data_IF_291030189610
#
_entry.id   IF_291030189610
#
_cell.length_a   1.000
_cell.length_b   1.000
_cell.length_c   1.000
_cell.angle_alpha   90.00
_cell.angle_beta   90.00
_cell.angle_gamma   90.00
#
_symmetry.space_group_name_H-M   'P 1'
#
loop_
_entity.id
_entity.type
_entity.pdbx_description
1 polymer ?
#
# COMPACT_ATOMS: atom_id res chain seq x y z
N UNK A 1 13.04 -15.82 79.30
CA UNK A 1 12.12 -16.10 77.99
C UNK A 1 12.15 -14.51 77.68
N UNK A 2 11.89 -14.80 76.08
CA UNK A 2 12.15 -13.76 74.89
C UNK A 2 12.21 -14.25 73.87
N UNK A 3 11.22 -14.68 72.81
CA UNK A 3 11.80 -15.53 71.66
C UNK A 3 11.25 -14.20 70.80
N UNK A 4 12.32 -13.98 69.65
CA UNK A 4 12.43 -13.08 69.10
C UNK A 4 11.88 -13.56 67.80
N UNK A 5 10.30 -13.89 67.06
CA UNK A 5 10.10 -14.12 65.50
C UNK A 5 10.25 -13.01 64.59
N UNK A 6 11.63 -13.41 63.84
CA UNK A 6 12.10 -12.53 62.54
C UNK A 6 11.42 -13.18 61.43
N UNK A 7 10.04 -12.44 61.17
CA UNK A 7 8.91 -12.33 60.16
C UNK A 7 9.86 -11.63 58.97
N UNK A 8 10.59 -13.32 58.24
CA UNK A 8 11.32 -13.42 56.91
C UNK A 8 10.69 -12.68 55.98
N UNK A 9 10.81 -11.46 55.43
CA UNK A 9 10.03 -10.82 53.95
C UNK A 9 9.88 -11.78 52.83
N UNK A 10 8.93 -11.59 52.67
CA UNK A 10 8.78 -12.33 51.13
C UNK A 10 9.51 -11.04 50.18
N UNK A 11 10.27 -11.60 49.86
CA UNK A 11 11.10 -11.76 48.37
C UNK A 11 10.53 -11.66 47.38
N UNK A 12 9.17 -10.66 46.44
CA UNK A 12 8.32 -11.05 45.98
C UNK A 12 9.00 -11.09 44.70
N UNK A 13 8.80 -12.07 43.65
CA UNK A 13 8.56 -12.20 42.23
C UNK A 13 8.26 -11.11 41.63
N UNK A 14 9.45 -10.29 41.51
CA UNK A 14 9.28 -9.38 39.86
C UNK A 14 9.32 -10.44 39.01
N UNK A 15 8.59 -11.04 38.38
CA UNK A 15 8.29 -11.47 37.06
C UNK A 15 8.97 -10.53 35.80
N UNK A 16 9.69 -10.52 35.05
CA UNK A 16 9.50 -9.97 33.86
C UNK A 16 8.65 -10.06 32.81
N UNK A 17 7.70 -10.16 32.62
CA UNK A 17 6.64 -10.30 31.46
C UNK A 17 7.69 -9.48 30.34
N UNK A 18 7.87 -10.54 29.50
CA UNK A 18 8.48 -10.13 28.15
C UNK A 18 7.13 -9.76 27.02
N UNK A 19 6.77 -8.15 27.37
CA UNK A 19 5.93 -8.09 26.29
C UNK A 19 6.32 -7.78 24.79
N UNK A 20 5.68 -9.34 24.12
CA UNK A 20 5.97 -9.53 22.55
C UNK A 20 6.77 -7.78 22.15
N UNK A 21 7.63 -8.00 21.21
CA UNK A 21 7.88 -7.17 20.89
C UNK A 21 7.51 -7.26 19.49
N UNK A 22 6.17 -7.32 19.12
CA UNK A 22 4.88 -7.41 18.45
C UNK A 22 4.53 -5.99 17.82
N UNK A 23 5.02 -5.01 18.16
CA UNK A 23 3.83 -3.77 17.79
C UNK A 23 4.59 -2.58 16.62
N UNK A 24 5.75 -3.14 15.91
CA UNK A 24 6.30 -2.55 15.15
C UNK A 24 5.82 -2.61 13.42
N UNK A 25 4.65 -3.44 13.43
CA UNK A 25 3.35 -3.36 12.63
C UNK A 25 2.64 -2.26 12.71
N UNK A 26 2.30 -1.23 11.61
CA UNK A 26 1.44 -1.04 10.93
C UNK A 26 0.09 -1.61 10.68
N UNK A 27 -1.59 -1.70 11.32
CA UNK A 27 -2.37 -2.28 10.99
C UNK A 27 -2.82 -2.47 9.48
N UNK A 28 -2.24 -1.92 8.96
CA UNK A 28 -2.05 -2.39 7.29
C UNK A 28 -1.16 -3.15 6.57
N UNK A 29 -0.23 -2.98 7.27
CA UNK A 29 1.29 -4.21 7.06
C UNK A 29 0.80 -6.01 7.53
N UNK A 30 0.31 -5.66 8.67
CA UNK A 30 -0.31 -6.75 10.06
C UNK A 30 -1.57 -7.50 9.33
N UNK A 31 -2.52 -6.90 8.56
CA UNK A 31 -3.64 -7.35 7.49
C UNK A 31 -3.01 -8.03 6.17
N UNK A 32 -2.16 -7.53 6.15
CA UNK A 32 -1.24 -8.27 4.76
C UNK A 32 -0.84 -9.38 5.04
N UNK A 33 0.21 -9.04 5.74
CA UNK A 33 0.83 -10.19 6.43
C UNK A 33 -0.22 -11.52 7.20
N UNK A 34 -0.95 -11.11 7.94
CA UNK A 34 -1.97 -12.27 8.38
C UNK A 34 -3.03 -12.67 7.93
N UNK A 35 -3.35 -11.62 6.99
CA UNK A 35 -4.11 -12.19 6.11
C UNK A 35 -4.61 -12.30 4.74
N UNK A 36 -3.71 -11.34 3.90
CA UNK A 36 -3.79 -11.70 2.54
C UNK A 36 -2.67 -12.70 2.01
N UNK A 37 -1.38 -12.54 2.79
CA UNK A 37 -0.77 -13.44 2.50
C UNK A 37 -1.51 -15.18 2.84
N UNK A 38 -1.92 -15.49 3.81
CA UNK A 38 -2.07 -16.37 3.61
C UNK A 38 -3.78 -16.74 2.67
N UNK A 39 -3.95 -16.42 2.09
CA UNK A 39 -5.02 -16.29 1.04
C UNK A 39 -4.49 -17.18 0.07
N UNK A 40 -5.28 -18.48 -0.33
CA UNK A 40 -5.36 -19.64 -1.27
C UNK A 40 -5.57 -19.14 -2.83
N UNK A 41 -4.57 -19.48 -3.43
CA UNK A 41 -4.49 -19.07 -4.89
C UNK A 41 -4.45 -20.05 -5.73
N UNK A 42 -4.47 -19.98 -6.76
CA UNK A 42 -4.23 -21.26 -8.13
C UNK A 42 -3.58 -19.95 -9.20
N UNK A 43 -2.96 -20.44 -10.20
CA UNK A 43 -1.92 -19.42 -10.93
C UNK A 43 -1.60 -20.33 -11.96
N UNK A 44 -1.31 -20.47 -13.32
CA UNK A 44 -0.82 -21.64 -14.46
C UNK A 44 -0.46 -20.62 -15.89
N UNK A 45 0.88 -19.83 -15.40
CA UNK A 45 1.19 -18.68 -16.34
C UNK A 45 2.10 -19.52 -16.76
N UNK A 46 1.99 -18.91 -18.27
CA UNK A 46 4.02 -19.32 -19.24
C UNK A 46 3.72 -17.84 -19.86
N UNK A 47 5.26 -17.91 -19.24
CA UNK A 47 6.07 -16.50 -20.14
C UNK A 47 4.97 -15.58 -19.86
N UNK A 48 4.44 -14.79 -19.39
CA UNK A 48 3.52 -14.13 -18.91
C UNK A 48 4.37 -12.51 -18.31
N UNK A 49 4.16 -11.32 -18.30
CA UNK A 49 4.69 -10.21 -18.02
C UNK A 49 4.63 -10.44 -16.56
N UNK A 50 5.33 -10.01 -15.37
CA UNK A 50 5.19 -9.89 -14.15
C UNK A 50 3.80 -8.85 -13.49
N UNK A 51 3.98 -7.91 -14.64
CA UNK A 51 2.70 -7.12 -13.79
C UNK A 51 1.09 -7.76 -13.76
N UNK A 52 0.99 -8.09 -15.24
CA UNK A 52 -0.20 -9.09 -15.54
C UNK A 52 -0.53 -10.11 -14.26
N UNK A 53 0.50 -10.74 -14.05
CA UNK A 53 0.25 -11.79 -12.91
C UNK A 53 -0.22 -11.23 -11.72
N UNK A 54 0.31 -9.98 -11.29
CA UNK A 54 -0.37 -9.44 -10.09
C UNK A 54 -1.23 -8.72 -10.02
N UNK A 55 -1.87 -8.24 -11.54
CA UNK A 55 -3.20 -7.89 -11.48
C UNK A 55 -3.89 -8.92 -11.38
N UNK A 56 -3.72 -10.64 -11.56
CA UNK A 56 -4.77 -11.42 -11.42
C UNK A 56 -4.60 -11.92 -10.45
N UNK A 57 -3.79 -11.82 -9.89
CA UNK A 57 -3.70 -12.50 -8.34
C UNK A 57 -4.24 -11.64 -7.19
N UNK A 58 -4.21 -9.97 -7.66
CA UNK A 58 -5.21 -9.03 -6.96
C UNK A 58 -6.87 -9.24 -7.14
N UNK A 59 -6.97 -9.97 -8.36
CA UNK A 59 -8.76 -10.21 -8.97
C UNK A 59 -9.40 -11.49 -7.99
N UNK A 60 -7.81 -12.34 -7.81
CA UNK A 60 -8.72 -13.70 -7.00
C UNK A 60 -8.42 -13.75 -5.66
N UNK A 61 -7.63 -12.47 -5.12
CA UNK A 61 -8.08 -12.31 -3.18
C UNK A 61 -9.34 -11.42 -3.17
N UNK A 62 -9.59 -10.24 -4.23
CA UNK A 62 -11.14 -9.63 -4.26
C UNK A 62 -11.93 -10.41 -4.75
N UNK A 63 -12.01 -11.63 -5.11
CA UNK A 63 -13.01 -12.73 -5.54
C UNK A 63 -13.19 -13.24 -3.75
N UNK A 64 -11.77 -13.40 -2.66
CA UNK A 64 -12.01 -14.10 -2.04
C UNK A 64 -12.43 -13.17 -0.64
N UNK A 65 -12.04 -11.79 -0.98
CA UNK A 65 -12.85 -10.74 0.03
C UNK A 65 -11.53 -10.59 1.03
N UNK A 66 -10.80 -10.74 0.76
CA UNK A 66 -9.27 -10.77 1.31
C UNK A 66 -8.95 -9.24 1.17
N UNK A 67 -9.47 -8.30 -0.23
CA UNK A 67 -9.03 -7.26 -0.90
C UNK A 67 -8.37 -7.40 -1.54
N UNK A 68 -7.63 -5.81 -2.38
CA UNK A 68 -6.76 -6.01 -3.41
C UNK A 68 -5.39 -6.25 -3.02
N UNK A 69 -4.83 -6.39 -3.82
CA UNK A 69 -3.25 -6.56 -4.02
C UNK A 69 -2.25 -5.53 -4.25
N UNK A 70 -2.04 -4.33 -3.79
CA UNK A 70 -0.90 -3.14 -3.99
C UNK A 70 0.73 -3.38 -4.24
N UNK A 71 0.96 -3.43 -4.91
CA UNK A 71 2.73 -3.87 -5.67
C UNK A 71 3.14 -2.79 -5.85
N UNK A 72 4.53 -2.35 -5.26
CA UNK A 72 5.40 -1.77 -5.57
C UNK A 72 7.05 -2.03 -6.08
N UNK A 73 7.37 -1.51 -6.92
CA UNK A 73 8.58 -2.35 -7.99
C UNK A 73 9.96 -1.32 -7.07
N UNK A 74 11.10 -2.09 -6.79
CA UNK A 74 12.01 -1.54 -6.00
C UNK A 74 12.42 -1.01 -7.81
N UNK A 75 13.81 -0.50 -7.59
CA UNK A 75 14.38 0.51 -8.30
C UNK A 75 15.69 -0.35 -8.99
N UNK A 76 15.81 -0.19 -10.33
CA UNK A 76 16.05 -1.47 -11.38
C UNK A 76 15.33 -3.16 -11.42
N UNK A 77 14.10 -3.10 -11.05
CA UNK A 77 13.55 -4.62 -11.43
C UNK A 77 12.56 -4.06 -12.74
N UNK A 78 12.17 -4.84 -13.49
CA UNK A 78 11.48 -4.26 -14.93
C UNK A 78 10.42 -5.12 -15.05
N UNK A 79 9.03 -4.52 -14.94
CA UNK A 79 7.45 -4.73 -14.38
C UNK A 79 7.43 -5.74 -15.80
N UNK A 80 8.40 -5.50 -16.63
CA UNK A 80 7.92 -6.74 -17.94
C UNK A 80 8.85 -8.04 -17.88
N UNK A 81 9.64 -8.05 -17.06
CA UNK A 81 9.88 -9.45 -16.60
C UNK A 81 8.80 -10.35 -16.56
N UNK A 82 8.97 -11.73 -18.11
CA UNK A 82 8.56 -12.37 -18.03
C UNK A 82 8.55 -13.85 -16.89
N UNK A 83 7.66 -14.62 -16.45
CA UNK A 83 7.82 -15.72 -16.15
C UNK A 83 6.67 -16.97 -15.98
N UNK A 84 7.04 -18.15 -16.22
CA UNK A 84 6.51 -19.16 -16.24
C UNK A 84 6.04 -19.64 -14.75
N UNK A 85 5.41 -19.95 -14.47
CA UNK A 85 4.93 -20.67 -12.93
C UNK A 85 4.02 -20.96 -12.60
N UNK A 86 3.76 -22.29 -12.23
CA UNK A 86 2.50 -22.98 -12.32
C UNK A 86 2.06 -23.37 -10.30
N UNK A 87 0.83 -22.96 -10.01
CA UNK A 87 0.71 -23.56 -8.78
C UNK A 87 -0.54 -23.48 -8.27
N UNK A 88 -1.25 -24.90 -7.86
CA UNK A 88 -2.73 -24.96 -7.40
C UNK A 88 -2.92 -24.93 -6.23
N UNK A 89 -3.94 -24.18 -5.68
CA UNK A 89 -4.29 -23.64 -4.07
C UNK A 89 -3.09 -23.90 -3.03
N UNK A 90 -2.27 -23.02 -3.72
CA UNK A 90 -0.87 -22.36 -2.62
C UNK A 90 -1.03 -21.67 -2.09
N UNK A 91 -0.84 -21.78 -1.02
CA UNK A 91 -1.15 -19.83 0.02
C UNK A 91 0.13 -19.11 -0.58
N UNK A 92 -0.83 -17.46 -0.95
CA UNK A 92 -0.07 -16.36 -1.33
C UNK A 92 1.49 -16.43 -1.16
N UNK A 93 1.95 -17.16 0.09
CA UNK A 93 3.31 -16.58 0.53
C UNK A 93 3.70 -17.60 0.39
N UNK A 94 3.89 -18.71 -0.41
CA UNK A 94 4.48 -19.67 -0.85
C UNK A 94 4.23 -19.84 -2.34
N UNK A 95 3.14 -19.17 -2.62
CA UNK A 95 3.44 -18.81 -4.55
C UNK A 95 4.07 -17.45 -4.76
N UNK A 96 3.90 -16.67 -3.90
CA UNK A 96 5.34 -15.98 -3.96
C UNK A 96 6.66 -16.18 -3.95
N UNK A 97 7.29 -16.82 -2.69
CA UNK A 97 8.13 -17.24 -2.76
C UNK A 97 8.90 -17.83 -3.95
N UNK A 98 8.09 -18.94 -4.88
CA UNK A 98 8.02 -19.68 -5.94
C UNK A 98 8.68 -19.33 -7.19
N UNK A 99 7.72 -17.65 -7.44
CA UNK A 99 7.55 -17.17 -8.35
C UNK A 99 8.46 -16.00 -8.68
N UNK A 100 9.17 -15.57 -7.19
CA UNK A 100 10.37 -14.40 -7.25
C UNK A 100 11.28 -14.90 -7.44
N UNK A 101 11.39 -16.36 -6.57
CA UNK A 101 13.22 -16.97 -6.38
C UNK A 101 13.49 -17.40 -8.00
N UNK A 102 12.65 -17.85 -8.93
CA UNK A 102 13.29 -18.24 -10.24
C UNK A 102 13.94 -17.10 -10.80
N UNK A 103 13.85 -15.25 -10.04
CA UNK A 103 14.35 -14.24 -11.37
C UNK A 103 15.00 -13.39 -10.12
N UNK A 104 16.02 -14.02 -9.03
CA UNK A 104 16.25 -14.16 -7.68
C UNK A 104 15.69 -12.72 -7.09
N UNK A 105 14.30 -12.37 -7.14
CA UNK A 105 13.62 -11.17 -6.99
C UNK A 105 13.19 -11.94 -5.24
N UNK A 106 12.54 -10.79 -4.22
CA UNK A 106 12.19 -11.16 -3.40
C UNK A 106 10.97 -10.34 -3.05
N UNK A 107 9.96 -10.00 -1.83
CA UNK A 107 9.71 -9.16 -1.52
C UNK A 107 9.34 -8.89 0.04
N UNK A 108 8.80 -7.69 -0.01
CA UNK A 108 8.96 -7.04 1.50
C UNK A 108 7.52 -6.96 2.07
N UNK A 109 6.97 -6.93 3.02
CA UNK A 109 5.46 -5.64 3.11
C UNK A 109 5.99 -4.32 3.74
N UNK A 110 5.51 -3.38 3.02
CA UNK A 110 5.91 -2.21 3.58
C UNK A 110 5.00 -1.78 5.01
N UNK A 111 5.79 -1.51 5.98
CA UNK A 111 5.27 -1.18 6.98
C UNK A 111 5.86 0.48 7.47
N UNK A 112 5.47 1.34 7.57
CA UNK A 112 6.06 2.34 7.42
C UNK A 112 5.14 3.71 8.25
N UNK A 113 5.45 4.23 9.65
CA UNK A 113 4.77 5.52 9.77
C UNK A 113 5.27 6.73 9.00
N UNK A 114 6.07 6.64 8.53
CA UNK A 114 6.45 8.12 8.09
C UNK A 114 5.33 8.50 6.71
N UNK A 115 4.42 10.16 6.89
CA UNK A 115 3.93 10.61 6.38
C UNK A 115 4.09 10.44 4.76
N UNK A 116 5.36 10.60 4.22
CA UNK A 116 5.85 10.57 2.52
C UNK A 116 4.98 8.99 2.18
N UNK A 117 5.49 8.02 3.02
CA UNK A 117 5.75 6.82 2.21
C UNK A 117 3.86 6.14 3.03
N UNK A 118 3.15 6.57 3.95
CA UNK A 118 2.20 6.08 4.53
C UNK A 118 0.79 5.70 3.40
N UNK A 119 0.77 6.16 1.91
CA UNK A 119 0.20 5.70 1.10
C UNK A 119 0.72 4.38 0.61
N UNK A 120 1.69 3.54 0.97
CA UNK A 120 2.41 2.80 -0.01
C UNK A 120 1.94 1.63 1.13
N UNK A 121 1.99 2.28 2.64
CA UNK A 121 1.76 1.19 3.84
C UNK A 121 0.43 0.11 3.40
N UNK A 122 1.51 -1.14 4.01
CA UNK A 122 0.99 -2.28 3.51
C UNK A 122 0.85 -3.07 2.21
N UNK A 123 1.67 -2.21 1.14
CA UNK A 123 1.88 -2.58 0.04
C UNK A 123 3.20 -3.80 0.42
N UNK A 124 3.19 -4.62 -1.17
CA UNK A 124 4.21 -5.80 -1.21
C UNK A 124 5.09 -3.95 -2.20
N UNK A 125 6.38 -4.78 -1.59
CA UNK A 125 7.68 -3.90 -2.25
C UNK A 125 8.50 -5.30 -2.96
N UNK A 126 8.33 -5.39 -4.34
CA UNK A 126 9.23 -6.46 -4.99
C UNK A 126 11.01 -5.50 -4.91
N UNK A 127 12.09 -6.40 -4.68
CA UNK A 127 13.27 -6.34 -3.96
C UNK A 127 14.26 -7.01 -5.47
N UNK A 128 15.12 -6.96 -5.45
CA UNK A 128 16.37 -7.84 -6.20
C UNK A 128 17.12 -8.54 -4.52
N UNK A 129 16.75 -10.12 -4.48
CA UNK A 129 17.46 -10.81 -3.28
C UNK A 129 16.51 -11.89 -3.23
N UNK A 130 16.45 -12.25 -1.80
CA UNK A 130 16.26 -13.49 -0.98
C UNK A 130 15.23 -12.90 0.02
N UNK A 131 14.80 -11.80 0.16
CA UNK A 131 13.88 -11.33 1.32
C UNK A 131 12.43 -11.68 0.84
N UNK A 132 11.69 -11.98 2.44
CA UNK A 132 10.68 -13.00 2.29
C UNK A 132 9.82 -12.59 3.53
N UNK A 133 8.91 -10.91 2.87
CA UNK A 133 8.10 -10.95 3.63
C UNK A 133 8.26 -9.57 4.93
N UNK A 134 9.74 -10.02 5.49
CA UNK A 134 10.07 -9.21 6.07
C UNK A 134 11.91 -8.34 5.55
N UNK A 135 11.80 -7.27 6.04
CA UNK A 135 12.65 -6.51 5.53
C UNK A 135 14.47 -7.27 6.48
N UNK A 136 15.15 -7.22 5.63
CA UNK A 136 16.30 -7.97 5.93
C UNK A 136 17.07 -7.74 7.35
N UNK A 137 16.90 -6.30 8.00
CA UNK A 137 17.25 -5.84 9.16
C UNK A 137 16.60 -6.78 10.58
N UNK A 138 15.30 -7.36 9.92
CA UNK A 138 14.22 -8.05 11.31
C UNK A 138 14.72 -9.38 10.95
N UNK A 139 14.50 -9.70 9.61
CA UNK A 139 15.37 -10.98 9.30
C UNK A 139 16.37 -12.11 10.17
N UNK A 140 16.53 -11.38 10.92
CA UNK A 140 17.94 -11.76 11.58
C UNK A 140 17.26 -12.85 12.80
N UNK A 141 16.21 -12.54 12.93
CA UNK A 141 15.28 -13.11 13.99
C UNK A 141 14.64 -14.64 13.84
N UNK A 142 13.97 -14.71 12.31
CA UNK A 142 12.81 -16.21 12.07
C UNK A 142 13.22 -16.37 10.82
N UNK A 143 15.21 -16.74 11.00
CA UNK A 143 15.69 -17.76 9.92
C UNK A 143 15.74 -19.30 10.66
N UNK A 144 15.26 -19.30 11.42
CA UNK A 144 15.52 -20.98 12.92
C UNK A 144 14.22 -21.38 12.36
N UNK A 145 13.31 -22.28 11.44
CA UNK A 145 12.88 -23.43 11.67
C UNK A 145 11.30 -23.18 10.62
N UNK A 146 11.78 -23.61 8.96
CA UNK A 146 10.61 -24.49 8.52
C UNK A 146 11.28 -25.11 7.53
N UNK A 147 11.89 -26.21 7.43
CA UNK A 147 12.55 -26.96 6.31
C UNK A 147 10.71 -28.08 6.56
N UNK A 148 10.15 -26.92 5.68
CA UNK A 148 9.01 -27.80 5.02
C UNK A 148 9.63 -28.38 3.35
N UNK A 149 9.07 -29.31 3.70
CA UNK A 149 9.22 -30.90 2.60
C UNK A 149 8.69 -29.70 1.10
N UNK A 150 9.52 -29.57 -0.03
CA UNK A 150 9.22 -29.04 -0.84
C UNK A 150 9.05 -30.26 -1.44
N UNK A 151 7.79 -30.78 -2.04
CA UNK A 151 7.54 -31.47 -3.32
C UNK A 151 8.05 -31.21 -4.34
N UNK A 152 9.33 -31.76 -4.70
CA UNK A 152 10.02 -31.66 -5.91
C UNK A 152 8.89 -31.38 -7.28
N UNK A 153 8.16 -30.36 -7.76
CA UNK A 153 7.56 -30.41 -8.84
C UNK A 153 9.19 -30.55 -10.01
N UNK A 154 8.92 -31.16 -10.33
CA UNK A 154 10.42 -31.59 -11.53
C UNK A 154 9.89 -30.65 -12.33
N UNK A 155 10.97 -29.42 -12.94
CA UNK A 155 10.36 -29.05 -14.31
C UNK A 155 10.44 -29.62 -15.60
N UNK A 156 9.39 -30.04 -15.83
CA UNK A 156 8.80 -30.53 -17.01
C UNK A 156 9.63 -29.83 -18.19
N UNK A 157 11.26 -29.94 -18.82
CA UNK A 157 11.85 -29.63 -19.52
C UNK A 157 11.30 -29.76 -20.80
N UNK A 158 10.16 -28.69 -21.20
CA UNK A 158 9.97 -28.84 -22.59
C UNK A 158 11.77 -29.24 -23.47
N UNK A 159 11.30 -30.59 -24.16
CA UNK A 159 12.61 -30.84 -25.07
C UNK A 159 12.50 -30.03 -26.22
N UNK A 160 14.27 -29.74 -25.72
CA UNK A 160 14.74 -28.61 -27.04
C UNK A 160 14.64 -30.15 -28.55
N UNK A 161 13.81 -29.83 -29.29
CA UNK A 161 13.86 -30.86 -31.01
C UNK A 161 15.17 -30.45 -31.34
N UNK A 162 15.82 -31.86 -31.22
CA UNK A 162 16.97 -31.78 -31.61
C UNK A 162 17.31 -31.26 -33.27
N UNK A 163 18.64 -31.66 -33.46
CA UNK A 163 19.38 -30.51 -34.64
C UNK A 163 19.61 -31.44 -35.32
N UNK A 164 19.28 -32.17 -36.68
CA UNK A 164 19.68 -32.73 -37.53
C UNK A 164 20.34 -31.90 -38.68
N UNK A 165 21.63 -32.30 -38.74
CA UNK A 165 23.17 -32.43 -39.25
C UNK A 165 22.46 -32.75 -41.07
N UNK A 166 23.06 -31.58 -41.62
CA UNK A 166 24.00 -31.87 -42.94
C UNK A 166 24.21 -30.58 -43.79
N UNK A 167 25.64 -30.28 -43.98
CA UNK A 167 25.72 -29.25 -45.11
C UNK A 167 27.61 -28.68 -44.95
N UNK A 168 28.05 -29.43 -45.31
CA UNK A 168 29.81 -28.65 -45.29
C UNK A 168 29.54 -28.64 -46.89
N UNK A 169 29.69 -27.36 -47.71
CA UNK A 169 30.16 -26.69 -48.60
C UNK A 169 30.81 -25.06 -47.91
N UNK A 170 31.82 -25.00 -47.24
CA UNK A 170 33.11 -24.41 -48.50
C UNK A 170 32.89 -23.41 -49.49
N UNK A 171 32.67 -21.92 -49.36
CA UNK A 171 33.55 -21.27 -50.31
C UNK A 171 33.88 -19.90 -49.94
N UNK A 172 35.62 -19.82 -50.19
CA UNK A 172 35.62 -18.31 -50.73
C UNK A 172 35.43 -17.07 -49.40
N UNK A 173 36.54 -16.75 -49.04
CA UNK A 173 37.38 -15.58 -48.86
C UNK A 173 37.10 -14.80 -50.47
N UNK A 174 36.61 -13.18 -50.30
CA UNK A 174 37.13 -12.17 -50.97
C UNK A 174 36.77 -11.07 -50.67
N UNK A 175 37.23 -10.23 -49.42
CA UNK A 175 37.84 -9.18 -50.57
C UNK A 175 37.26 -7.74 -51.09
N UNK A 176 36.92 -6.98 -50.29
CA UNK A 176 36.88 -5.50 -51.01
C UNK A 176 36.17 -4.74 -50.24
N UNK A 177 36.66 -4.15 -49.37
CA UNK A 177 37.38 -2.65 -49.66
C UNK A 177 36.52 -1.64 -50.84
N UNK A 178 37.14 -0.27 -50.10
CA UNK A 178 36.58 1.77 -50.78
C UNK A 178 35.06 1.73 -50.39
N UNK A 179 35.29 2.97 -49.02
CA UNK A 179 35.14 4.25 -50.06
C UNK A 179 33.69 4.67 -50.59
N UNK A 180 33.26 5.64 -50.23
CA UNK A 180 33.42 7.23 -49.64
C UNK A 180 32.24 7.67 -49.85
N UNK A 181 32.08 8.17 -48.75
CA UNK A 181 31.62 10.02 -49.43
C UNK A 181 29.95 10.31 -48.56
N UNK A 182 29.63 11.58 -48.12
CA UNK A 182 28.90 12.17 -47.10
C UNK A 182 27.72 12.72 -47.45
N UNK A 183 26.91 13.50 -46.81
CA UNK A 183 26.30 14.65 -47.41
C UNK A 183 24.92 14.90 -47.86
N UNK A 184 24.09 15.67 -47.22
CA UNK A 184 22.59 16.44 -47.76
C UNK A 184 21.52 15.80 -47.49
N UNK A 185 20.80 15.82 -47.79
CA UNK A 185 19.97 17.49 -47.64
C UNK A 185 18.24 17.36 -46.67
N UNK A 186 18.24 18.04 -45.82
CA UNK A 186 17.07 19.29 -46.01
C UNK A 186 16.17 18.69 -46.73
N UNK A 187 15.20 18.45 -46.63
CA UNK A 187 13.84 18.92 -46.69
C UNK A 187 12.62 19.24 -45.54
N UNK A 188 12.38 20.39 -45.19
CA UNK A 188 10.67 21.20 -44.62
C UNK A 188 9.74 20.34 -45.17
N UNK A 189 8.69 20.10 -44.70
CA UNK A 189 7.63 21.00 -45.29
C UNK A 189 7.07 22.14 -44.68
N UNK A 190 6.78 23.43 -44.68
CA UNK A 190 6.03 24.14 -44.13
C UNK A 190 4.54 23.46 -44.39
N UNK A 191 3.71 24.06 -42.55
CA UNK A 191 2.77 24.76 -43.08
C UNK A 191 1.48 24.59 -43.14
N UNK A 192 0.41 24.46 -42.86
CA UNK A 192 -0.91 24.97 -42.71
C UNK A 192 -1.80 23.57 -42.35
N UNK A 193 -2.65 23.90 -40.90
CA UNK A 193 -4.00 23.72 -41.12
C UNK A 193 -4.62 24.53 -40.29
N UNK A 194 -5.12 26.08 -39.47
CA UNK A 194 -5.62 26.58 -38.88
C UNK A 194 -7.40 26.36 -39.42
N UNK A 195 -8.41 25.72 -38.51
CA UNK A 195 -9.51 25.86 -38.79
C UNK A 195 -9.98 25.28 -36.93
N UNK A 196 -10.17 25.50 -36.19
CA UNK A 196 -11.16 25.38 -35.32
C UNK A 196 -12.75 26.63 -35.41
N UNK A 197 -13.69 26.32 -35.92
CA UNK A 197 -14.97 27.13 -36.05
C UNK A 197 -15.34 26.98 -33.94
N UNK A 198 -15.07 28.16 -33.95
CA UNK A 198 -16.16 28.68 -32.85
C UNK A 198 -17.81 28.22 -33.19
N UNK A 199 -18.58 27.21 -31.95
CA UNK A 199 -19.64 27.09 -31.76
C UNK A 199 -20.00 27.12 -30.12
N UNK A 200 -20.31 28.01 -29.83
CA UNK A 200 -21.02 28.00 -28.39
C UNK A 200 -22.54 27.24 -28.90
N UNK A 201 -22.95 26.70 -28.00
CA UNK A 201 -24.52 26.75 -27.59
C UNK A 201 -24.54 27.10 -26.19
N UNK A 202 -25.02 28.68 -26.19
CA UNK A 202 -25.40 28.90 -25.04
C UNK A 202 -27.03 28.15 -24.28
N UNK A 203 -26.76 27.03 -24.23
CA UNK A 203 -28.34 26.72 -23.25
C UNK A 203 -28.64 27.17 -21.88
N UNK A 204 -29.30 27.57 -21.49
CA UNK A 204 -29.32 28.44 -20.35
C UNK A 204 -30.36 27.18 -19.79
N UNK A 205 -30.48 26.46 -18.57
CA UNK A 205 -31.16 26.68 -17.60
C UNK A 205 -32.19 27.21 -16.68
N UNK A 206 -33.55 28.05 -16.89
CA UNK A 206 -34.04 28.41 -16.17
C UNK A 206 -35.27 27.85 -16.10
N UNK A 207 -35.38 27.06 -15.03
CA UNK A 207 -36.32 26.57 -14.40
C UNK A 207 -35.94 26.13 -12.61
N UNK A 208 -36.64 27.44 -12.18
CA UNK A 208 -37.21 27.18 -10.47
C UNK A 208 -38.67 26.59 -10.77
N UNK A 209 -38.91 25.10 -10.06
CA UNK A 209 -40.16 25.41 -9.06
C UNK A 209 -39.91 24.95 -7.91
N UNK A 210 -40.13 26.18 -7.27
CA UNK A 210 -40.22 25.76 -5.90
C UNK A 210 -41.64 25.59 -5.22
N UNK A 211 -41.84 24.34 -4.48
CA UNK A 211 -42.84 23.50 -4.30
C UNK A 211 -42.63 22.72 -3.20
N UNK A 212 -42.66 23.10 -1.98
CA UNK A 212 -42.67 22.65 -0.64
C UNK A 212 -43.00 21.09 -0.35
N UNK A 213 -42.54 20.03 -0.36
CA UNK A 213 -43.38 18.94 0.10
C UNK A 213 -43.05 18.49 2.02
N UNK A 214 -43.52 18.88 2.88
CA UNK A 214 -43.27 18.34 4.24
C UNK A 214 -44.14 17.36 4.31
N UNK A 215 -43.68 15.95 3.82
CA UNK A 215 -44.15 15.06 4.92
C UNK A 215 -43.73 14.24 5.83
N UNK A 216 -43.68 14.03 6.61
CA UNK A 216 -42.99 13.31 8.21
C UNK A 216 -43.37 12.02 7.56
N UNK A 217 -42.57 10.69 7.37
CA UNK A 217 -42.96 9.72 7.93
C UNK A 217 -42.00 9.32 9.35
N UNK A 218 -42.87 9.71 10.57
CA UNK A 218 -42.38 8.97 11.93
C UNK A 218 -42.20 7.76 11.61
N UNK A 219 -41.46 7.14 11.18
CA UNK A 219 -40.66 5.72 11.23
C UNK A 219 -39.95 5.34 12.86
N UNK A 220 -40.24 4.65 13.85
CA UNK A 220 -39.79 4.66 15.15
C UNK A 220 -38.89 3.46 14.54
N UNK A 221 -37.62 3.97 15.57
CA UNK A 221 -36.77 2.81 15.60
C UNK A 221 -36.63 2.27 16.50
N UNK A 222 -37.37 1.45 16.30
CA UNK A 222 -37.24 0.35 17.65
C UNK A 222 -35.92 -0.52 18.13
N UNK A 223 -36.39 -0.51 19.61
CA UNK A 223 -35.09 -0.68 20.60
C UNK A 223 -34.66 -2.00 19.95
N UNK A 224 -33.22 -1.64 19.97
CA UNK A 224 -32.24 -2.53 20.35
C UNK A 224 -30.98 -2.33 20.97
N UNK A 225 -30.17 -3.20 21.38
CA UNK A 225 -30.05 -2.89 23.31
C UNK A 225 -28.37 -2.25 23.43
N UNK A 226 -28.76 -1.57 24.62
CA UNK A 226 -27.96 -0.90 25.44
C UNK A 226 -26.80 -1.87 25.71
N UNK A 227 -25.57 -1.48 24.70
CA UNK A 227 -24.33 -1.90 25.00
C UNK A 227 -23.36 -0.82 25.56
N UNK A 228 -23.17 -0.51 27.30
CA UNK A 228 -23.05 0.23 27.63
C UNK A 228 -21.28 0.17 27.50
N UNK A 229 -20.54 -0.14 26.62
CA UNK A 229 -18.99 -0.18 26.45
C UNK A 229 -18.37 1.12 25.31
N UNK A 230 -18.86 1.80 24.70
CA UNK A 230 -17.84 2.74 23.60
C UNK A 230 -17.92 3.75 23.74
N UNK A 231 -18.13 4.64 25.34
CA UNK A 231 -18.23 5.85 25.02
C UNK A 231 -16.82 6.60 25.30
N UNK A 232 -15.89 6.01 25.90
CA UNK A 232 -14.36 6.04 25.80
C UNK A 232 -14.04 6.19 24.21
N UNK A 233 -13.98 5.77 23.76
CA UNK A 233 -13.26 5.15 22.65
C UNK A 233 -13.34 6.43 21.52
N UNK A 234 -15.05 6.65 21.48
CA UNK A 234 -15.38 8.33 20.67
C UNK A 234 -15.06 9.37 21.17
N UNK A 235 -14.71 9.48 22.51
CA UNK A 235 -13.73 10.91 23.09
C UNK A 235 -12.56 11.22 22.56
N UNK A 236 -11.55 10.10 22.78
CA UNK A 236 -10.52 9.92 22.18
C UNK A 236 -10.39 10.10 21.17
N UNK A 237 -10.96 9.89 19.83
CA UNK A 237 -10.84 9.69 18.49
C UNK A 237 -11.69 11.63 17.95
N UNK A 238 -12.63 12.40 18.65
CA UNK A 238 -12.91 12.93 18.60
C UNK A 238 -11.53 14.29 19.17
N UNK A 239 -10.65 13.84 20.17
CA UNK A 239 -9.76 14.89 21.22
C UNK A 239 -8.38 14.65 19.87
N UNK A 240 -8.26 13.56 19.18
CA UNK A 240 -7.28 13.63 18.20
C UNK A 240 -7.73 14.27 16.71
N UNK A 241 -8.97 14.34 16.46
CA UNK A 241 -9.52 14.91 15.05
C UNK A 241 -9.35 16.18 15.34
N UNK A 242 -9.51 17.11 16.93
CA UNK A 242 -9.65 18.55 16.76
C UNK A 242 -8.11 18.70 17.17
N UNK A 243 -7.06 17.45 17.28
CA UNK A 243 -6.13 18.67 17.95
C UNK A 243 -5.16 18.69 16.13
N UNK A 244 -5.35 17.85 15.26
CA UNK A 244 -5.17 17.47 13.95
C UNK A 244 -5.80 19.17 13.07
N UNK A 245 -7.00 19.41 13.75
CA UNK A 245 -7.33 20.36 13.06
C UNK A 245 -7.08 21.46 13.60
N UNK A 246 -6.46 21.90 14.73
CA UNK A 246 -5.86 22.72 15.79
C UNK A 246 -4.11 23.24 15.05
N UNK A 247 -3.16 22.17 15.09
CA UNK A 247 -2.12 21.98 14.40
C UNK A 247 -2.22 22.65 13.22
N UNK A 248 -3.29 22.46 11.82
CA UNK A 248 -3.72 23.14 10.43
C UNK A 248 -3.59 24.76 11.31
N UNK A 249 -4.46 24.64 11.97
CA UNK A 249 -4.54 26.39 12.17
C UNK A 249 -3.39 26.67 12.90
N UNK A 250 -2.56 26.28 12.94
CA UNK A 250 -1.42 26.94 13.65
C UNK A 250 -0.31 27.13 12.33
N UNK A 251 -0.49 26.29 11.67
CA UNK A 251 0.72 26.16 10.66
C UNK A 251 -0.18 27.38 9.54
N UNK A 252 -1.29 27.40 9.42
CA UNK A 252 -1.83 28.91 8.52
C UNK A 252 -1.54 30.11 9.31
N UNK A 253 -1.08 30.18 10.75
CA UNK A 253 -1.52 31.73 11.35
C UNK A 253 0.14 31.68 11.36
N UNK A 254 1.10 30.99 11.31
CA UNK A 254 2.80 30.84 11.20
C UNK A 254 3.06 30.94 9.80
N UNK A 255 2.32 30.95 8.84
CA UNK A 255 2.16 31.25 7.52
C UNK A 255 1.91 32.47 6.80
N UNK A 256 1.48 33.54 8.38
CA UNK A 256 0.94 34.97 7.70
C UNK A 256 -0.42 34.94 7.60
N UNK A 257 -1.45 33.97 7.75
CA UNK A 257 -2.82 33.54 6.97
C UNK A 257 -3.47 33.96 7.92
N UNK A 258 -3.57 34.95 8.74
CA UNK A 258 -4.08 35.40 10.42
C UNK A 258 -5.77 35.13 9.93
N UNK A 259 -6.48 35.17 8.86
CA UNK A 259 -7.63 35.26 8.51
C UNK A 259 -8.06 34.02 8.40
N UNK A 260 -7.40 33.05 7.67
CA UNK A 260 -7.64 31.68 7.60
C UNK A 260 -7.64 30.55 9.03
N UNK A 261 -6.66 31.02 9.29
CA UNK A 261 -6.20 30.67 10.57
C UNK A 261 -7.57 30.83 12.16
N UNK A 262 -8.01 32.45 12.38
CA UNK A 262 -9.00 32.73 12.54
C UNK A 262 -10.76 31.78 12.18
N UNK A 263 -10.61 31.20 11.08
CA UNK A 263 -11.85 30.68 10.41
C UNK A 263 -11.69 29.37 10.60
N UNK A 264 -10.61 28.68 10.67
CA UNK A 264 -10.29 27.68 11.47
C UNK A 264 -10.56 27.03 12.60
N UNK A 265 -9.83 28.13 13.65
CA UNK A 265 -10.11 28.44 14.84
C UNK A 265 -11.64 28.12 15.44
N UNK A 266 -12.52 29.06 15.12
CA UNK A 266 -13.65 29.58 15.13
C UNK A 266 -14.16 27.77 14.73
N UNK A 267 -14.11 27.06 13.49
CA UNK A 267 -14.36 25.86 13.40
C UNK A 267 -14.87 24.67 14.38
N UNK A 268 -13.63 24.91 14.97
CA UNK A 268 -12.64 23.81 15.63
C UNK A 268 -13.84 23.83 17.33
N UNK A 269 -14.14 25.16 17.72
CA UNK A 269 -14.77 25.75 18.74
C UNK A 269 -16.39 25.38 18.59
N UNK A 270 -16.81 25.67 17.17
CA UNK A 270 -17.85 25.01 16.92
C UNK A 270 -18.22 23.42 16.63
N UNK A 271 -17.66 22.49 16.33
CA UNK A 271 -17.36 21.19 15.68
C UNK A 271 -16.85 20.69 17.31
N UNK A 272 -16.52 20.93 18.33
CA UNK A 272 -15.49 20.47 19.73
C UNK A 272 -15.30 20.93 20.81
N UNK A 273 -16.69 21.73 21.00
CA UNK A 273 -16.97 22.62 22.23
C UNK A 273 -16.18 22.38 23.38
N UNK A 274 -16.21 20.51 24.03
CA UNK A 274 -16.41 19.97 25.10
C UNK A 274 -14.68 19.82 25.60
N UNK A 275 -14.05 19.92 24.25
CA UNK A 275 -12.62 19.39 23.97
C UNK A 275 -11.63 20.55 24.58
N UNK A 276 -10.50 20.33 25.25
CA UNK A 276 -9.37 21.41 25.50
C UNK A 276 -8.42 21.69 24.51
N UNK A 277 -8.91 21.19 23.51
CA UNK A 277 -8.36 22.03 22.31
C UNK A 277 -9.40 23.06 21.42
N UNK A 278 -10.19 23.33 21.68
CA UNK A 278 -11.43 24.44 21.68
C UNK A 278 -11.55 25.25 23.00
N UNK A 279 -10.81 25.02 23.80
CA UNK A 279 -10.12 26.06 25.09
C UNK A 279 -8.69 26.58 24.49
N UNK A 280 -8.03 26.10 24.24
CA UNK A 280 -6.55 26.89 23.30
C UNK A 280 -7.16 27.46 22.38
N UNK A 281 -8.12 27.03 21.31
CA UNK A 281 -8.39 27.29 19.92
C UNK A 281 -9.17 29.02 20.45
N UNK A 282 -10.04 28.64 21.42
CA UNK A 282 -10.19 30.03 21.72
C UNK A 282 -9.61 31.12 22.47
N UNK A 283 -8.67 30.56 22.74
CA UNK A 283 -7.08 31.77 23.50
C UNK A 283 -6.46 32.32 22.58
N UNK A 284 -5.90 31.21 21.24
CA UNK A 284 -5.53 31.61 19.91
C UNK A 284 -6.37 33.01 19.24
N UNK A 285 -7.66 32.49 19.21
CA UNK A 285 -8.48 33.57 18.42
C UNK A 285 -8.32 34.89 19.46
N UNK A 286 -8.85 34.98 20.46
CA UNK A 286 -8.49 36.12 21.30
C UNK A 286 -6.99 37.12 20.96
N UNK A 287 -5.78 36.09 21.11
CA UNK A 287 -4.67 36.67 20.74
C UNK A 287 -4.60 37.14 19.40
N UNK A 288 -5.46 37.04 18.56
CA UNK A 288 -5.02 37.46 17.32
C UNK A 288 -6.66 38.67 16.62
N UNK A 289 -7.17 38.79 17.76
CA UNK A 289 -8.15 40.21 17.54
C UNK A 289 -6.92 41.47 17.68
#
# INVERSE_FOLDING_TARGET
MRRLIVVVLCFTMFGLMELPAAEKDTPAAANMRTKKLKGIVSIDVKEEMLNVIFTDLSEQLEAQKLGSLSVKYANGISKNQRVTFKADKVPLDELLDGLLAKNNLGYIVISTKEPSLLRYDGWIEIRQGKERGYPAEDATVAAKGTKGKVTKVEPKTLAKADPKAAGKEDMTKEEMAKEDDPAMTKDEPKALAKADPKADPKAAPKAEPKEEMKEEPKEEPKEEPKSEAPALVKEEILERAATLQYEVALVLQSAGKRDRAKAKFQEIIKLFPMTEIAKAAQEQLDQLK
#
